data_IF_879660135992
#
_entry.id   IF_879660135992
#
_cell.length_a   1.000
_cell.length_b   1.000
_cell.length_c   1.000
_cell.angle_alpha   90.00
_cell.angle_beta   90.00
_cell.angle_gamma   90.00
#
_symmetry.space_group_name_H-M   'P 1'
#
loop_
_entity.id
_entity.type
_entity.pdbx_description
1 polymer ?
#
# COMPACT_ATOMS: atom_id res chain seq x y z
N UNK A 1 -11.27 51.16 1.96
CA UNK A 1 -11.43 50.60 3.55
C UNK A 1 -10.36 48.95 3.32
N UNK A 2 -8.95 49.08 3.65
CA UNK A 2 -8.46 48.17 3.94
C UNK A 2 -9.13 47.59 5.40
N UNK A 3 -9.91 46.22 5.19
CA UNK A 3 -10.76 45.09 6.21
C UNK A 3 -9.47 44.85 6.36
N UNK A 4 -9.58 44.47 7.91
CA UNK A 4 -8.49 43.89 8.74
C UNK A 4 -8.72 42.40 8.36
N UNK A 5 -7.46 41.59 8.46
CA UNK A 5 -6.82 40.65 7.36
C UNK A 5 -6.54 39.45 8.74
N UNK A 6 -6.45 38.48 8.45
CA UNK A 6 -6.16 37.19 9.22
C UNK A 6 -4.21 37.37 9.08
N UNK A 7 -3.71 36.86 10.56
CA UNK A 7 -2.13 37.05 10.20
C UNK A 7 -1.56 35.66 10.55
N UNK A 8 -0.34 35.05 9.94
CA UNK A 8 0.30 34.61 11.05
C UNK A 8 -0.43 33.16 9.37
N UNK A 9 0.01 31.68 9.96
CA UNK A 9 -0.38 30.50 9.10
C UNK A 9 -0.47 29.51 10.55
N UNK A 10 -1.88 28.62 9.46
CA UNK A 10 -1.71 27.27 10.53
C UNK A 10 -0.36 26.63 9.91
N UNK A 11 -0.16 25.47 11.39
CA UNK A 11 0.43 24.56 10.90
C UNK A 11 0.50 23.15 11.21
N UNK A 12 1.23 22.52 10.78
CA UNK A 12 1.66 20.76 10.67
C UNK A 12 2.85 20.43 11.09
N UNK A 13 2.49 19.15 11.52
CA UNK A 13 4.41 18.11 11.18
C UNK A 13 4.71 18.40 9.69
N UNK A 14 6.30 18.39 10.11
CA UNK A 14 6.98 18.79 8.32
C UNK A 14 6.86 17.34 7.75
N UNK A 15 7.05 17.01 6.72
CA UNK A 15 6.75 15.52 5.89
C UNK A 15 5.64 15.25 5.02
N UNK A 16 5.87 14.31 4.11
CA UNK A 16 5.06 13.67 3.09
C UNK A 16 4.83 12.14 3.20
N UNK A 17 4.76 11.37 4.32
CA UNK A 17 4.68 9.94 4.30
C UNK A 17 3.79 9.90 4.61
N UNK A 18 2.95 8.75 4.45
CA UNK A 18 1.61 8.37 4.68
C UNK A 18 1.42 7.93 6.27
N UNK A 19 0.05 8.55 6.48
CA UNK A 19 -0.17 9.09 7.74
C UNK A 19 -1.15 10.32 8.21
N UNK A 20 -1.07 10.78 9.47
CA UNK A 20 -2.20 11.30 9.84
C UNK A 20 -1.27 13.08 10.40
N UNK A 21 -1.92 13.50 10.00
CA UNK A 21 -1.43 15.11 10.05
C UNK A 21 -2.27 15.88 10.81
N UNK A 22 -1.88 16.11 12.11
CA UNK A 22 -2.87 17.48 12.76
C UNK A 22 -2.91 18.60 12.25
N UNK A 23 -4.01 19.40 11.71
CA UNK A 23 -3.51 20.62 11.63
C UNK A 23 -3.89 21.71 12.95
N UNK A 24 -2.48 22.63 13.40
CA UNK A 24 -2.57 23.34 14.37
C UNK A 24 -3.21 24.79 13.99
N UNK A 25 -3.42 25.40 14.64
CA UNK A 25 -3.42 27.05 14.35
C UNK A 25 -2.34 28.05 14.27
N UNK A 26 -1.33 26.85 14.83
CA UNK A 26 0.41 28.01 14.32
C UNK A 26 0.26 29.03 14.75
N UNK A 27 0.57 30.27 14.17
CA UNK A 27 0.82 31.34 14.10
C UNK A 27 -0.51 32.38 13.91
N UNK A 28 -1.46 31.57 13.53
CA UNK A 28 -2.95 31.84 12.72
C UNK A 28 -3.15 33.23 14.05
N UNK A 29 -3.28 34.58 13.38
CA UNK A 29 -4.22 35.56 14.79
C UNK A 29 -4.84 36.55 14.14
N UNK A 30 -5.48 36.95 14.63
CA UNK A 30 -6.50 38.20 14.08
C UNK A 30 -6.31 39.46 15.00
N UNK A 31 -6.38 40.40 15.05
CA UNK A 31 -6.36 41.70 15.36
C UNK A 31 -6.91 41.60 16.68
N UNK A 32 -6.17 42.27 18.13
CA UNK A 32 -6.76 41.90 19.88
C UNK A 32 -8.27 42.30 19.88
N UNK A 33 -9.15 43.20 18.75
CA UNK A 33 -10.28 43.40 19.00
C UNK A 33 -11.07 42.12 18.43
N UNK A 34 -10.60 41.08 18.31
CA UNK A 34 -11.46 39.82 17.97
C UNK A 34 -10.84 38.04 18.55
N UNK A 35 -12.19 37.65 19.11
CA UNK A 35 -11.67 36.35 19.65
C UNK A 35 -11.31 35.59 18.05
N UNK A 36 -10.16 34.81 18.39
CA UNK A 36 -10.65 33.46 17.14
C UNK A 36 -10.33 32.24 18.10
N UNK A 37 -11.48 31.52 17.61
CA UNK A 37 -11.75 29.79 18.10
C UNK A 37 -11.12 29.03 16.84
N UNK A 38 -9.80 28.61 17.14
CA UNK A 38 -9.39 27.52 16.15
C UNK A 38 -10.31 26.54 16.61
N UNK A 39 -10.77 25.67 15.10
CA UNK A 39 -11.17 24.12 15.71
C UNK A 39 -10.19 23.52 14.56
N UNK A 40 -9.89 22.67 15.55
CA UNK A 40 -8.64 21.48 14.85
C UNK A 40 -9.18 20.56 13.46
N UNK A 41 -8.47 20.10 12.71
CA UNK A 41 -8.49 19.67 11.62
C UNK A 41 -7.66 18.44 11.10
N UNK A 42 -7.68 17.43 10.61
CA UNK A 42 -6.82 16.29 9.90
C UNK A 42 -6.22 16.31 8.48
N UNK A 43 -4.90 16.15 8.16
CA UNK A 43 -4.69 16.03 6.70
C UNK A 43 -4.14 14.80 6.68
N UNK A 44 -4.67 13.54 5.84
CA UNK A 44 -4.22 12.25 5.80
C UNK A 44 -3.55 12.39 4.33
N UNK A 45 -2.42 11.74 4.62
CA UNK A 45 -1.58 11.03 3.27
C UNK A 45 -1.67 9.62 3.26
N UNK A 46 -2.00 9.02 1.84
CA UNK A 46 -2.17 8.28 1.40
C UNK A 46 -0.98 7.57 0.29
N UNK A 47 -1.09 6.49 -0.01
CA UNK A 47 -0.37 6.00 -1.30
C UNK A 47 -1.14 6.40 -2.60
N UNK A 48 -0.33 6.33 -4.08
CA UNK A 48 -1.52 6.44 -5.26
C UNK A 48 -2.59 5.36 -5.57
N UNK A 49 -3.76 5.67 -4.91
CA UNK A 49 -4.43 3.84 -4.98
C UNK A 49 -4.62 3.66 -6.03
N UNK A 50 -4.44 3.84 -7.49
CA UNK A 50 -4.02 3.34 -8.60
C UNK A 50 -3.11 3.85 -9.64
N UNK A 51 -3.04 3.35 -10.89
CA UNK A 51 -1.94 4.46 -11.85
C UNK A 51 -0.99 3.42 -12.24
N UNK A 52 -0.22 4.05 -13.08
CA UNK A 52 1.39 3.78 -13.67
C UNK A 52 2.37 3.88 -12.71
N UNK A 53 3.17 2.83 -12.20
CA UNK A 53 4.01 2.52 -10.83
C UNK A 53 5.27 1.99 -11.75
N UNK A 54 6.52 2.55 -11.58
CA UNK A 54 7.12 2.50 -12.12
C UNK A 54 7.38 1.25 -13.77
N UNK A 55 6.96 1.90 -14.76
CA UNK A 55 5.82 0.86 -15.83
C UNK A 55 5.39 -0.11 -15.66
N UNK A 56 4.36 -0.30 -14.24
CA UNK A 56 3.62 -1.69 -14.09
C UNK A 56 2.36 -0.50 -13.63
N UNK A 57 1.29 -1.51 -13.36
CA UNK A 57 0.07 -1.06 -12.45
C UNK A 57 0.42 -0.95 -10.74
N UNK A 58 0.53 0.30 -10.02
CA UNK A 58 0.44 0.04 -8.75
C UNK A 58 -1.30 -0.55 -7.73
N UNK A 59 -1.38 -0.58 -6.52
CA UNK A 59 -1.88 -1.50 -6.22
C UNK A 59 -2.47 -2.39 -6.56
N UNK A 60 -1.72 -3.12 -7.72
CA UNK A 60 -2.11 -4.46 -7.76
C UNK A 60 -0.96 -5.62 -7.74
N UNK A 61 -1.80 -6.78 -8.18
CA UNK A 61 -0.76 -7.43 -8.19
C UNK A 61 -0.43 -7.67 -8.79
N UNK A 62 1.19 -8.69 -9.37
CA UNK A 62 1.77 -8.25 -10.41
C UNK A 62 2.09 -10.31 -10.73
N UNK A 63 2.45 -10.27 -12.05
CA UNK A 63 2.53 -11.53 -13.09
C UNK A 63 4.06 -11.95 -11.70
N UNK A 64 3.99 -13.37 -11.22
CA UNK A 64 3.48 -14.55 -12.34
C UNK A 64 1.90 -14.95 -11.26
N UNK A 65 1.62 -13.97 -10.58
CA UNK A 65 0.33 -14.17 -9.99
C UNK A 65 -1.07 -13.10 -11.13
N UNK A 66 -1.62 -13.68 -11.53
CA UNK A 66 -2.79 -12.86 -12.53
C UNK A 66 -3.60 -11.94 -11.86
N UNK A 67 -3.91 -10.89 -11.61
CA UNK A 67 -4.85 -10.36 -11.35
C UNK A 67 -6.29 -9.63 -11.21
N UNK A 68 -7.08 -10.84 -12.09
CA UNK A 68 -7.74 -11.45 -12.30
C UNK A 68 -8.01 -12.90 -11.97
N UNK A 69 -7.22 -13.28 -10.74
CA UNK A 69 -7.72 -14.37 -9.85
C UNK A 69 -7.33 -15.70 -10.65
N UNK A 70 -7.05 -15.41 -11.95
CA UNK A 70 -7.37 -16.83 -12.79
C UNK A 70 -6.15 -18.07 -12.53
N UNK A 71 -5.06 -17.65 -12.09
CA UNK A 71 -3.93 -17.77 -11.52
C UNK A 71 -4.27 -19.96 -11.08
N UNK A 72 -3.03 -20.56 -11.69
CA UNK A 72 -3.06 -22.17 -11.28
C UNK A 72 -1.39 -22.50 -11.26
N UNK A 73 -0.99 -23.09 -10.01
CA UNK A 73 0.20 -23.18 -9.50
C UNK A 73 -0.06 -24.93 -9.28
N UNK A 74 1.01 -25.53 -9.61
CA UNK A 74 1.72 -26.75 -8.78
C UNK A 74 1.67 -26.62 -7.19
N UNK A 75 0.68 -27.38 -6.97
CA UNK A 75 1.41 -27.68 -5.24
C UNK A 75 2.65 -28.50 -5.11
N UNK A 76 3.46 -27.73 -4.33
CA UNK A 76 4.42 -27.67 -3.25
C UNK A 76 5.73 -27.01 -4.11
N UNK A 77 5.43 -26.39 -4.62
CA UNK A 77 6.15 -24.89 -5.44
C UNK A 77 6.21 -23.48 -4.52
N UNK A 78 7.04 -22.67 -4.73
CA UNK A 78 7.08 -21.46 -4.29
C UNK A 78 6.39 -20.61 -5.57
N UNK A 79 5.27 -19.62 -4.68
CA UNK A 79 5.13 -18.50 -5.74
C UNK A 79 5.10 -17.09 -5.21
N UNK A 80 5.61 -16.82 -6.03
CA UNK A 80 5.75 -14.86 -5.39
C UNK A 80 4.60 -14.34 -5.85
N UNK A 81 4.41 -13.41 -4.47
CA UNK A 81 3.30 -12.38 -4.73
C UNK A 81 4.51 -11.15 -4.95
N UNK A 82 4.19 -10.19 -6.02
CA UNK A 82 4.43 -9.48 -6.35
C UNK A 82 3.99 -8.07 -6.42
N UNK A 83 3.91 -6.46 -6.24
CA UNK A 83 2.80 -6.07 -6.11
C UNK A 83 4.03 -4.40 -6.06
N UNK A 84 3.20 -3.55 -6.53
CA UNK A 84 4.00 -2.26 -6.03
C UNK A 84 3.28 -0.90 -5.37
N UNK A 85 3.64 -0.48 -4.71
CA UNK A 85 2.93 0.83 -3.63
C UNK A 85 3.55 2.10 -4.54
N UNK A 86 2.78 3.59 -4.95
CA UNK A 86 3.65 4.31 -5.37
C UNK A 86 2.77 5.42 -4.85
N UNK A 87 4.00 6.44 -5.03
CA UNK A 87 3.66 7.88 -4.39
C UNK A 87 2.80 8.51 -5.71
N UNK A 88 2.69 10.16 -5.28
CA UNK A 88 1.43 10.68 -6.83
C UNK A 88 2.12 10.76 -8.17
N UNK A 89 3.29 10.42 -7.84
CA UNK A 89 4.40 10.77 -9.33
C UNK A 89 4.90 9.30 -9.90
N UNK A 90 4.14 8.10 -9.31
CA UNK A 90 4.41 7.12 -10.05
C UNK A 90 5.78 6.44 -9.68
N UNK A 91 6.26 6.86 -8.68
CA UNK A 91 7.74 6.35 -7.83
C UNK A 91 7.21 5.29 -7.22
N UNK A 92 7.77 4.12 -7.39
CA UNK A 92 7.50 2.80 -6.39
C UNK A 92 8.41 2.85 -4.86
N UNK A 93 7.13 2.87 -3.92
CA UNK A 93 7.66 3.04 -2.45
C UNK A 93 8.58 1.58 -2.11
N UNK A 94 9.88 1.86 -1.38
CA UNK A 94 10.54 1.09 -0.69
C UNK A 94 10.55 1.24 0.84
N UNK A 95 10.24 2.21 1.58
CA UNK A 95 10.34 2.55 2.89
C UNK A 95 9.67 1.24 3.60
N UNK A 96 10.50 1.19 5.12
CA UNK A 96 9.80 0.14 6.12
C UNK A 96 8.25 0.32 6.11
N UNK A 97 7.61 -0.69 6.45
CA UNK A 97 6.56 -0.33 7.55
C UNK A 97 4.99 -0.09 5.59
N UNK A 98 5.62 0.02 4.74
CA UNK A 98 4.60 -0.11 3.60
C UNK A 98 3.65 -1.46 3.73
N UNK A 99 3.83 -2.42 4.30
CA UNK A 99 2.76 -3.60 4.78
C UNK A 99 2.64 -3.59 5.37
N UNK A 100 1.26 -3.56 6.28
CA UNK A 100 0.72 -3.48 7.75
C UNK A 100 0.37 -5.25 8.11
N UNK A 101 -0.20 -5.55 7.10
CA UNK A 101 -0.70 -7.52 7.09
C UNK A 101 -0.84 -8.07 5.88
N UNK A 102 -0.41 -9.29 6.03
CA UNK A 102 -0.98 -10.34 5.06
C UNK A 102 -1.73 -11.65 5.82
N UNK A 103 -3.06 -11.72 5.06
CA UNK A 103 -3.70 -12.54 5.90
C UNK A 103 -4.37 -13.12 4.64
N UNK A 104 -4.51 -14.45 5.34
CA UNK A 104 -5.43 -15.40 3.99
C UNK A 104 -7.02 -15.19 4.59
N UNK A 105 -8.18 -14.59 3.59
CA UNK A 105 -9.27 -13.86 4.15
C UNK A 105 -10.34 -15.06 3.36
N UNK A 106 -9.86 -15.99 2.18
CA UNK A 106 -11.04 -17.30 1.72
C UNK A 106 -10.16 -18.00 1.17
N UNK A 107 -10.99 -19.09 1.28
CA UNK A 107 -10.27 -20.05 0.50
C UNK A 107 -11.72 -21.33 -0.52
N UNK A 108 -11.35 -21.33 -1.65
CA UNK A 108 -12.67 -21.75 -2.37
C UNK A 108 -12.13 -23.06 -3.05
N UNK A 109 -13.13 -24.65 -3.29
CA UNK A 109 -12.62 -25.18 -4.05
C UNK A 109 -12.66 -24.93 -5.49
N UNK A 110 -11.60 -25.34 -6.10
CA UNK A 110 -11.49 -24.82 -7.46
C UNK A 110 -10.44 -25.86 -8.28
N UNK A 111 -10.76 -26.46 -9.14
CA UNK A 111 -9.66 -27.79 -10.09
C UNK A 111 -9.67 -26.67 -11.15
N UNK A 112 -8.77 -25.85 -11.52
CA UNK A 112 -7.68 -25.73 -12.78
C UNK A 112 -7.31 -26.48 -13.13
N UNK A 113 -6.60 -26.03 -15.34
CA UNK A 113 -5.80 -26.54 -15.29
C UNK A 113 -4.18 -25.89 -14.93
N UNK A 114 -2.92 -26.72 -15.19
CA UNK A 114 -1.60 -26.03 -14.03
C UNK A 114 -1.23 -24.71 -15.39
N UNK A 115 -1.35 -23.29 -15.05
CA UNK A 115 -1.55 -22.43 -15.44
C UNK A 115 0.29 -21.56 -15.73
N UNK A 116 0.96 -21.85 -14.70
CA UNK A 116 2.48 -21.79 -14.42
C UNK A 116 3.50 -21.79 -14.12
N UNK A 117 4.48 -21.39 -14.49
CA UNK A 117 5.86 -21.79 -14.47
C UNK A 117 6.68 -21.39 -13.11
N UNK A 118 7.48 -22.33 -12.26
CA UNK A 118 7.39 -21.48 -11.08
C UNK A 118 8.56 -21.11 -11.16
N UNK A 119 9.24 -20.17 -10.14
CA UNK A 119 10.61 -19.97 -9.86
C UNK A 119 10.75 -19.02 -8.41
N UNK A 120 10.56 -19.63 -7.62
CA UNK A 120 11.86 -19.79 -6.26
C UNK A 120 12.15 -20.77 -5.68
N UNK A 121 12.88 -21.12 -4.80
CA UNK A 121 13.95 -21.99 -4.17
C UNK A 121 13.58 -21.98 -2.52
N UNK A 122 13.21 -20.61 -2.21
CA UNK A 122 12.78 -20.79 -0.88
C UNK A 122 11.49 -19.58 -0.54
N UNK A 123 10.83 -20.40 0.12
CA UNK A 123 9.95 -19.56 0.68
C UNK A 123 10.09 -18.36 1.84
N UNK A 124 9.48 -17.24 1.88
CA UNK A 124 9.77 -16.20 2.35
C UNK A 124 8.90 -16.26 4.02
N UNK A 125 9.32 -15.06 5.48
CA UNK A 125 8.56 -15.21 6.44
C UNK A 125 7.81 -13.98 6.33
N UNK A 126 8.02 -12.79 5.40
CA UNK A 126 8.09 -11.44 5.64
C UNK A 126 8.14 -10.76 4.00
N UNK A 127 7.15 -10.02 3.65
CA UNK A 127 7.66 -9.54 2.76
C UNK A 127 9.24 -8.14 2.22
N UNK A 128 9.69 -8.55 1.36
CA UNK A 128 10.62 -8.04 1.13
C UNK A 128 10.64 -6.87 0.18
N UNK A 129 11.94 -5.81 0.12
CA UNK A 129 12.10 -4.67 -0.80
C UNK A 129 13.01 -5.30 -2.32
N UNK A 130 12.41 -5.21 -3.05
CA UNK A 130 13.21 -5.22 -3.90
C UNK A 130 13.94 -4.30 -4.49
N UNK A 131 15.10 -3.63 -4.46
CA UNK A 131 15.69 -2.09 -5.04
C UNK A 131 15.88 -2.06 -6.75
N UNK A 132 15.70 -3.61 -7.10
CA UNK A 132 16.49 -3.62 -8.33
C UNK A 132 15.40 -3.44 -9.62
N UNK A 133 14.16 -4.36 -9.08
CA UNK A 133 12.91 -4.17 -9.74
C UNK A 133 11.96 -3.03 -9.30
N UNK A 134 11.99 -2.45 -7.96
CA UNK A 134 11.26 -1.33 -7.54
C UNK A 134 9.84 -1.98 -7.37
N UNK A 135 10.20 -3.34 -6.56
CA UNK A 135 8.67 -3.70 -6.11
C UNK A 135 9.04 -4.73 -4.47
N UNK A 136 7.87 -4.66 -4.36
CA UNK A 136 7.70 -5.89 -3.16
C UNK A 136 7.45 -7.73 -3.10
N UNK A 137 8.30 -8.28 -2.73
CA UNK A 137 8.34 -9.33 -3.16
C UNK A 137 7.77 -10.44 -1.87
N UNK A 138 6.93 -11.36 -1.80
CA UNK A 138 7.22 -12.69 -0.52
C UNK A 138 6.57 -13.99 -1.37
N UNK A 139 8.02 -14.90 -1.40
CA UNK A 139 7.78 -16.05 -2.19
C UNK A 139 7.13 -16.56 -0.95
N UNK A 140 5.34 -17.32 -1.76
CA UNK A 140 4.54 -18.11 -0.61
C UNK A 140 4.84 -19.44 -1.06
N UNK A 141 5.11 -20.28 -0.48
CA UNK A 141 5.18 -21.69 -0.16
C UNK A 141 3.72 -22.54 -0.45
N UNK A 142 3.73 -23.31 -1.45
CA UNK A 142 2.52 -24.15 -1.50
C UNK A 142 2.56 -25.39 -0.53
N UNK A 143 3.45 -26.25 -0.10
CA UNK A 143 3.78 -27.40 0.65
C UNK A 143 2.81 -28.00 1.34
N UNK A 144 2.44 -26.88 2.32
CA UNK A 144 1.18 -27.72 3.41
C UNK A 144 -0.35 -27.08 2.61
N UNK A 145 -0.27 -26.19 1.63
CA UNK A 145 -1.73 -25.97 1.20
C UNK A 145 -2.56 -27.29 0.44
N UNK A 146 -3.81 -27.29 0.72
CA UNK A 146 -4.31 -28.41 0.01
C UNK A 146 -4.03 -28.14 -1.67
N UNK A 147 -3.98 -29.14 -2.11
CA UNK A 147 -4.96 -28.97 -3.85
C UNK A 147 -6.29 -28.71 -4.41
N UNK A 148 -6.33 -28.20 -5.32
CA UNK A 148 -7.71 -27.95 -6.09
C UNK A 148 -8.48 -27.47 -5.03
N UNK A 149 -7.82 -26.07 -4.30
CA UNK A 149 -8.40 -25.22 -3.54
C UNK A 149 -7.27 -23.44 -4.41
N UNK A 150 -8.84 -22.51 -4.51
CA UNK A 150 -7.89 -21.18 -4.48
C UNK A 150 -7.82 -20.81 -3.06
N UNK A 151 -6.96 -20.03 -2.95
CA UNK A 151 -6.66 -18.94 -1.68
C UNK A 151 -6.69 -17.72 -2.02
N UNK A 152 -7.79 -16.44 -0.89
CA UNK A 152 -7.11 -15.54 -1.65
C UNK A 152 -6.66 -14.63 -0.56
N UNK A 153 -5.67 -14.10 -0.52
CA UNK A 153 -4.77 -13.24 0.29
C UNK A 153 -5.31 -11.72 0.48
N UNK A 154 -5.41 -11.29 1.31
CA UNK A 154 -5.29 -10.04 1.25
C UNK A 154 -3.98 -9.02 2.27
N UNK A 155 -3.65 -8.01 1.66
CA UNK A 155 -2.58 -7.36 1.63
C UNK A 155 -2.54 -5.81 1.81
N UNK A 156 -2.93 -5.58 3.28
CA UNK A 156 -3.42 -4.05 3.86
C UNK A 156 -1.60 -3.74 4.10
N UNK A 157 -2.05 -2.09 3.75
CA UNK A 157 -1.02 -1.39 3.38
C UNK A 157 -1.37 -0.02 4.28
N UNK A 158 -0.43 0.35 4.58
CA UNK A 158 0.08 1.40 5.89
C UNK A 158 -1.06 2.32 6.13
N UNK A 159 -1.37 2.84 4.76
CA UNK A 159 -2.55 3.32 4.87
C UNK A 159 -3.79 3.09 5.19
N UNK A 160 -3.83 1.79 5.45
CA UNK A 160 -5.45 1.03 5.31
C UNK A 160 -5.90 0.29 4.11
N UNK A 161 -5.38 0.66 3.21
CA UNK A 161 -6.07 0.54 1.76
C UNK A 161 -5.43 -1.17 1.56
N UNK A 162 -6.06 -2.22 0.44
CA UNK A 162 -5.58 -3.15 0.21
C UNK A 162 -5.48 -3.75 -1.46
#
# INVERSE_FOLDING_TARGET
>A
MTGEAFTGALSRAAGENVGSYTIQQGTLALSTNYSLTFVGAQLTITYASTGMCFGDAGHQILQPINADGSSVFKQGSTVPAKFRVCDANGNSIGTADVVASFKLVRTTASAGALDESVVSTTPDTDFRWSATDQQWIFNMGSKSLKANTTYYYDITLKDGTH
#
